data_IF_854343707598
#
_entry.id   IF_854343707598
#
_cell.length_a   1.000
_cell.length_b   1.000
_cell.length_c   1.000
_cell.angle_alpha   90.00
_cell.angle_beta   90.00
_cell.angle_gamma   90.00
#
_symmetry.space_group_name_H-M   'P 1'
#
loop_
_entity.id
_entity.type
_entity.pdbx_description
1 polymer ?
#
# COMPACT_ATOMS: atom_id res chain seq x y z
N UNK A 1 15.00 -4.68 -2.94
CA UNK A 1 15.36 -4.96 -3.64
C UNK A 1 13.99 -4.32 -3.82
N UNK A 2 14.52 -4.44 -3.92
CA UNK A 2 13.27 -4.10 -3.61
C UNK A 2 11.96 -3.88 -4.43
N UNK A 3 12.01 -2.05 -4.08
CA UNK A 3 10.95 -1.41 -4.36
C UNK A 3 10.89 -0.79 -6.02
N UNK A 4 10.11 -1.15 -6.58
CA UNK A 4 9.85 -0.16 -8.13
C UNK A 4 9.92 1.32 -8.02
N UNK A 5 10.74 2.00 -8.64
CA UNK A 5 10.56 3.18 -8.59
C UNK A 5 9.32 3.44 -9.38
N UNK A 6 8.93 4.93 -9.42
CA UNK A 6 7.61 5.30 -9.96
C UNK A 6 7.60 5.05 -11.63
N UNK A 7 8.61 4.41 -12.22
CA UNK A 7 8.68 4.25 -13.17
C UNK A 7 8.00 3.08 -14.00
N UNK A 8 9.08 2.52 -13.00
CA UNK A 8 9.31 1.05 -12.82
C UNK A 8 7.72 0.72 -12.57
N UNK A 9 7.28 1.23 -11.93
CA UNK A 9 6.12 0.12 -10.91
C UNK A 9 4.76 0.86 -12.08
N UNK A 10 4.95 2.04 -12.94
CA UNK A 10 4.02 2.51 -14.07
C UNK A 10 3.55 1.43 -14.96
N UNK A 11 5.00 1.07 -15.17
CA UNK A 11 5.02 0.23 -16.56
C UNK A 11 4.78 -1.42 -16.04
N UNK A 12 5.31 -1.66 -14.84
CA UNK A 12 4.86 -3.26 -14.40
C UNK A 12 3.12 -3.45 -14.53
N UNK A 13 2.60 -1.98 -13.60
CA UNK A 13 1.31 -2.37 -13.55
C UNK A 13 0.36 -2.04 -14.82
N UNK A 14 0.90 -1.21 -16.19
CA UNK A 14 0.32 -1.27 -16.79
C UNK A 14 0.41 -2.88 -17.81
N UNK A 15 1.64 -3.67 -17.72
CA UNK A 15 1.42 -4.94 -17.73
C UNK A 15 0.48 -5.76 -17.33
N UNK A 16 0.28 -5.90 -15.82
CA UNK A 16 -0.47 -6.57 -15.01
C UNK A 16 -2.09 -6.50 -15.73
N UNK A 17 -2.13 -4.75 -15.86
CA UNK A 17 -4.12 -4.62 -15.93
C UNK A 17 -3.69 -4.87 -17.98
N UNK A 18 -3.07 -5.13 -18.84
CA UNK A 18 -3.33 -5.65 -19.74
C UNK A 18 -3.79 -7.03 -19.68
N UNK A 19 -2.87 -7.79 -18.59
CA UNK A 19 -2.62 -9.54 -18.69
C UNK A 19 -3.71 -9.71 -18.25
N UNK A 20 -4.59 -8.63 -16.72
CA UNK A 20 -5.85 -9.37 -16.73
C UNK A 20 -6.87 -9.32 -17.13
N UNK A 21 -7.28 -8.24 -17.90
CA UNK A 21 -7.76 -8.05 -19.40
C UNK A 21 -7.64 -9.02 -20.40
N UNK A 22 -6.56 -9.57 -20.65
CA UNK A 22 -6.60 -10.24 -21.46
C UNK A 22 -6.95 -12.12 -21.32
N UNK A 23 -6.38 -12.07 -19.84
CA UNK A 23 -7.02 -13.82 -20.01
C UNK A 23 -8.07 -13.86 -18.49
N UNK A 24 -8.34 -12.59 -18.42
CA UNK A 24 -9.78 -12.48 -18.02
C UNK A 24 -9.37 -13.35 -16.49
N UNK A 25 -8.29 -12.74 -15.73
CA UNK A 25 -7.63 -12.96 -14.13
C UNK A 25 -8.55 -11.98 -13.74
N UNK A 26 -8.39 -11.66 -12.28
CA UNK A 26 -8.13 -10.22 -11.20
C UNK A 26 -7.21 -10.29 -10.90
N UNK A 27 -6.62 -8.63 -10.05
CA UNK A 27 -6.03 -7.84 -10.19
C UNK A 27 -6.40 -6.84 -8.96
N UNK A 28 -5.70 -7.16 -8.10
CA UNK A 28 -5.88 -6.07 -6.89
C UNK A 28 -4.93 -5.25 -6.45
N UNK A 29 -4.79 -3.73 -6.03
CA UNK A 29 -3.85 -3.14 -5.58
C UNK A 29 -3.86 -2.74 -4.31
N UNK A 30 -3.07 -2.62 -3.21
CA UNK A 30 -3.19 -1.97 -1.98
C UNK A 30 -1.89 -1.04 -1.99
N UNK A 31 -2.90 -0.13 -1.49
CA UNK A 31 -1.61 1.14 -0.84
C UNK A 31 -1.68 1.31 0.79
N UNK A 32 -0.39 1.24 1.03
CA UNK A 32 0.12 1.67 2.23
C UNK A 32 0.73 2.77 2.64
N UNK A 33 0.32 3.46 3.59
CA UNK A 33 1.04 5.18 3.55
C UNK A 33 1.17 5.11 5.09
N UNK A 34 2.21 6.11 5.57
CA UNK A 34 2.88 6.48 6.01
C UNK A 34 2.44 7.75 7.08
N UNK A 35 1.37 7.73 7.27
CA UNK A 35 0.95 9.26 7.84
C UNK A 35 1.86 10.02 8.16
N UNK A 36 1.84 9.67 9.05
CA UNK A 36 3.04 10.93 9.69
C UNK A 36 4.81 11.06 9.59
N UNK A 37 4.74 10.60 8.07
CA UNK A 37 6.10 10.43 7.22
C UNK A 37 6.81 12.10 7.13
N UNK A 38 5.90 12.82 6.99
CA UNK A 38 6.32 14.10 6.87
C UNK A 38 6.93 14.45 7.72
N UNK A 39 5.62 14.49 9.30
CA UNK A 39 6.55 14.86 10.75
C UNK A 39 7.58 14.29 11.08
N UNK A 40 7.90 12.75 10.66
CA UNK A 40 9.06 12.67 11.21
C UNK A 40 10.37 13.09 9.84
N UNK A 41 10.17 13.30 9.16
CA UNK A 41 11.02 13.97 8.39
C UNK A 41 12.06 15.19 8.91
N UNK A 42 10.61 15.78 8.93
CA UNK A 42 10.43 17.63 9.52
C UNK A 42 11.24 17.40 11.04
N UNK A 43 11.31 16.79 11.77
CA UNK A 43 11.55 16.52 12.59
C UNK A 43 13.34 15.73 13.30
N UNK A 44 13.07 14.95 12.36
CA UNK A 44 14.37 14.24 12.61
C UNK A 44 15.38 14.08 11.34
N UNK A 45 14.86 14.87 10.26
CA UNK A 45 15.78 14.48 8.56
C UNK A 45 14.62 13.77 7.77
N UNK A 46 15.60 13.27 6.76
CA UNK A 46 15.04 12.80 5.41
C UNK A 46 15.41 11.32 5.59
N UNK A 47 17.02 10.99 6.27
CA UNK A 47 17.45 10.07 6.43
C UNK A 47 16.55 9.19 7.18
N UNK A 48 15.83 9.39 8.65
CA UNK A 48 15.00 8.86 9.53
C UNK A 48 13.58 8.29 8.82
N UNK A 49 13.27 9.07 8.30
CA UNK A 49 12.45 8.83 7.24
C UNK A 49 12.35 8.18 5.88
N UNK A 50 13.60 7.83 5.10
CA UNK A 50 14.02 6.90 4.59
C UNK A 50 14.04 5.72 5.29
N UNK A 51 14.68 5.67 6.22
CA UNK A 51 14.65 4.31 6.84
C UNK A 51 13.34 3.94 7.42
N UNK A 52 12.45 4.69 7.91
CA UNK A 52 11.22 4.08 7.96
C UNK A 52 10.40 3.42 6.67
N UNK A 53 10.55 3.93 6.03
CA UNK A 53 10.26 3.45 4.55
C UNK A 53 10.62 2.24 4.20
N UNK A 54 12.15 1.99 4.40
CA UNK A 54 12.77 0.88 4.21
C UNK A 54 12.14 -0.53 5.17
N UNK A 55 11.93 -0.19 6.20
CA UNK A 55 11.77 -0.99 7.35
C UNK A 55 10.46 -1.37 6.99
N UNK A 56 9.28 -0.42 6.71
CA UNK A 56 7.93 -0.80 6.84
C UNK A 56 8.01 -1.54 4.95
N UNK A 57 8.64 -1.52 3.83
CA UNK A 57 8.52 -2.03 2.35
C UNK A 57 9.20 -3.75 2.98
N UNK A 58 10.39 -3.74 4.63
CA UNK A 58 10.65 -5.20 4.32
C UNK A 58 9.76 -5.84 4.80
N UNK A 59 9.28 -5.74 5.91
CA UNK A 59 7.90 -5.85 6.74
C UNK A 59 7.13 -6.51 5.91
N UNK A 60 6.94 -5.65 4.96
CA UNK A 60 5.63 -5.64 3.58
C UNK A 60 5.79 -7.10 3.03
N UNK A 61 7.53 -6.66 2.49
CA UNK A 61 7.61 -8.23 1.54
C UNK A 61 7.78 -9.25 2.20
N UNK A 62 7.55 -9.50 3.43
CA UNK A 62 7.42 -10.89 3.85
C UNK A 62 5.80 -11.34 4.12
N UNK A 63 5.08 -10.40 3.55
CA UNK A 63 3.49 -10.71 3.85
C UNK A 63 3.02 -11.15 2.54
N UNK A 64 4.12 -11.15 1.43
CA UNK A 64 3.96 -11.33 -0.10
C UNK A 64 4.35 -12.42 -0.32
N UNK A 65 3.96 -12.69 -1.78
CA UNK A 65 4.15 -13.80 -2.58
C UNK A 65 5.53 -13.02 -3.30
N UNK A 66 5.92 -14.15 -3.95
CA UNK A 66 7.32 -13.73 -4.85
C UNK A 66 6.78 -12.44 -6.26
N UNK A 67 6.08 -13.28 -6.68
CA UNK A 67 5.47 -12.64 -7.82
C UNK A 67 4.37 -11.18 -7.53
N UNK A 68 4.37 -10.55 -6.46
CA UNK A 68 3.69 -9.20 -5.75
C UNK A 68 4.95 -8.40 -5.97
N UNK A 69 4.17 -7.49 -6.38
CA UNK A 69 5.71 -6.13 -6.42
C UNK A 69 5.21 -5.12 -5.04
N UNK A 70 5.97 -4.40 -5.07
CA UNK A 70 5.98 -3.35 -4.13
C UNK A 70 6.66 -2.10 -5.18
N UNK A 71 5.87 -1.12 -5.20
CA UNK A 71 6.22 0.21 -5.75
C UNK A 71 6.31 1.36 -4.74
N UNK A 72 6.83 2.83 -5.13
CA UNK A 72 7.20 3.83 -4.12
C UNK A 72 6.05 4.95 -5.51
N UNK A 73 4.40 4.91 -5.56
CA UNK A 73 4.41 5.82 -6.28
C UNK A 73 4.06 7.64 -6.22
N UNK A 74 4.63 7.51 -4.08
CA UNK A 74 4.24 8.84 -3.98
C UNK A 74 5.28 8.87 -2.30
N UNK A 75 5.03 9.61 -2.19
CA UNK A 75 5.90 10.02 -0.62
C UNK A 75 5.61 9.35 0.51
N UNK A 76 5.96 8.86 1.18
CA UNK A 76 5.12 7.80 2.26
C UNK A 76 4.20 6.89 2.05
N UNK A 77 4.84 6.57 0.49
CA UNK A 77 3.55 5.55 0.34
C UNK A 77 4.48 4.52 -0.78
N UNK A 78 3.69 3.01 0.02
CA UNK A 78 3.89 1.93 -1.20
C UNK A 78 2.62 1.36 -1.78
N UNK A 79 2.78 1.02 -3.04
CA UNK A 79 1.93 0.08 -3.51
C UNK A 79 2.21 -1.00 -4.05
N UNK A 80 1.34 -2.23 -3.12
CA UNK A 80 1.26 -3.12 -3.52
C UNK A 80 0.93 -3.99 -4.70
N UNK A 81 1.13 -4.21 -5.87
CA UNK A 81 0.27 -5.27 -6.80
C UNK A 81 0.05 -6.53 -6.78
N UNK A 82 -0.88 -6.73 -6.70
CA UNK A 82 -1.43 -8.35 -6.51
C UNK A 82 -1.96 -8.98 -7.79
N UNK A 83 -1.23 -9.34 -8.55
CA UNK A 83 -1.53 -10.13 -9.57
C UNK A 83 -2.28 -11.59 -9.01
N UNK A 84 -3.75 -11.63 -9.82
CA UNK A 84 -4.50 -13.16 -9.66
C UNK A 84 -5.36 -12.77 -8.23
N UNK A 85 -5.31 -11.50 -7.77
CA UNK A 85 -5.95 -11.58 -6.48
C UNK A 85 -7.58 -10.99 -6.94
N UNK A 86 -8.34 -11.48 -6.02
CA UNK A 86 -9.93 -10.60 -6.57
C UNK A 86 -10.11 -9.81 -5.58
N UNK A 87 -11.34 -9.53 -5.08
CA UNK A 87 -11.62 -8.89 -4.38
C UNK A 87 -11.14 -9.29 -2.70
N UNK A 88 -11.98 -10.49 -2.61
CA UNK A 88 -11.78 -11.29 -1.03
C UNK A 88 -10.21 -11.65 -0.97
N UNK A 89 -9.37 -11.95 -1.93
CA UNK A 89 -8.30 -11.67 -1.38
C UNK A 89 -7.95 -10.98 -1.12
N UNK A 90 -7.92 -9.77 -1.89
CA UNK A 90 -7.38 -8.63 -1.70
C UNK A 90 -7.48 -8.69 -0.24
N UNK A 91 -8.58 -8.24 -0.07
CA UNK A 91 -9.09 -7.95 1.41
C UNK A 91 -8.32 -8.69 2.50
N UNK A 92 -8.24 -9.69 2.51
CA UNK A 92 -7.52 -10.39 3.49
C UNK A 92 -6.31 -10.23 3.61
N UNK A 93 -5.37 -10.08 2.42
CA UNK A 93 -3.83 -9.33 2.10
C UNK A 93 -3.94 -8.31 2.81
N UNK A 94 -4.92 -7.01 3.06
CA UNK A 94 -4.96 -6.12 3.22
C UNK A 94 -4.68 -5.75 5.07
N UNK A 95 -5.73 -6.68 5.58
CA UNK A 95 -6.26 -7.17 6.91
C UNK A 95 -4.90 -7.67 7.77
N UNK A 96 -4.23 -8.63 6.87
CA UNK A 96 -2.79 -8.87 7.50
C UNK A 96 -2.00 -8.38 7.21
N UNK A 97 -1.70 -7.35 5.84
CA UNK A 97 -0.97 -6.40 6.39
C UNK A 97 -0.94 -5.25 7.56
N UNK A 98 -1.94 -4.80 7.16
CA UNK A 98 -2.18 -3.70 8.43
C UNK A 98 -2.24 -4.52 9.64
N UNK A 99 -2.31 -5.28 9.97
CA UNK A 99 -2.16 -5.64 11.43
C UNK A 99 -0.84 -6.37 11.57
N UNK A 100 0.01 -6.61 11.09
CA UNK A 100 1.41 -6.71 10.71
C UNK A 100 2.15 -5.46 10.85
N UNK A 101 1.82 -4.24 10.00
CA UNK A 101 2.36 -2.71 9.86
C UNK A 101 2.10 -1.99 11.20
N UNK A 102 0.94 -2.16 11.71
CA UNK A 102 0.19 -1.06 12.97
C UNK A 102 1.20 -0.97 14.04
N UNK A 103 1.80 -1.80 14.36
CA UNK A 103 2.52 -1.73 15.66
C UNK A 103 4.06 -1.85 15.49
N UNK A 104 4.60 -1.52 14.14
CA UNK A 104 6.00 -1.04 14.05
C UNK A 104 6.20 0.55 14.40
N UNK A 105 7.24 0.35 15.16
CA UNK A 105 7.75 1.67 15.69
C UNK A 105 9.23 2.09 15.67
N UNK A 106 9.66 3.14 15.44
CA UNK A 106 10.98 3.48 14.93
C UNK A 106 11.99 4.02 15.70
N UNK A 107 12.91 4.02 16.23
CA UNK A 107 13.22 4.48 17.01
C UNK A 107 14.03 6.16 16.61
N UNK A 108 14.12 6.88 17.24
CA UNK A 108 14.64 8.24 16.90
C UNK A 108 14.57 9.15 17.86
N UNK A 109 15.91 9.38 18.21
CA UNK A 109 16.49 10.31 19.39
C UNK A 109 16.27 9.83 20.98
N UNK A 110 16.05 8.36 20.70
CA UNK A 110 16.23 7.35 21.94
C UNK A 110 15.14 6.90 22.13
N UNK A 111 14.23 7.62 21.32
CA UNK A 111 12.64 7.50 21.66
C UNK A 111 12.28 6.26 20.52
N UNK A 112 10.84 5.31 21.33
CA UNK A 112 10.16 4.82 19.87
C UNK A 112 9.16 5.51 19.49
N UNK A 113 8.72 5.75 18.20
CA UNK A 113 7.84 6.35 17.81
C UNK A 113 7.35 5.52 17.08
N UNK A 114 5.66 5.66 17.17
CA UNK A 114 5.30 4.80 16.36
C UNK A 114 4.74 5.20 14.79
N UNK A 115 4.31 3.86 13.81
CA UNK A 115 4.45 5.00 12.46
C UNK A 115 2.94 4.72 12.57
N UNK A 116 2.07 5.95 11.68
CA UNK A 116 0.74 5.58 11.48
C UNK A 116 0.63 5.60 10.22
N UNK A 117 0.41 3.86 10.05
CA UNK A 117 0.41 3.00 8.83
C UNK A 117 -1.88 3.02 8.16
N UNK A 118 -1.77 2.98 7.13
CA UNK A 118 -2.73 3.21 6.58
C UNK A 118 -2.78 2.32 5.64
N UNK A 119 -4.18 1.50 5.27
CA UNK A 119 -3.89 0.64 3.80
C UNK A 119 -5.10 1.06 3.34
N UNK A 120 -5.10 1.22 1.83
CA UNK A 120 -6.56 0.98 0.96
C UNK A 120 -6.77 -0.11 -0.01
N UNK A 121 -7.37 -0.88 -0.38
CA UNK A 121 -7.19 -1.51 -1.37
C UNK A 121 -8.38 -0.98 -2.72
N UNK A 122 -7.79 -1.38 -3.65
CA UNK A 122 -8.40 -1.47 -4.87
C UNK A 122 -8.47 -2.26 -5.52
N UNK A 123 -9.56 -3.15 -6.06
CA UNK A 123 -10.37 -4.43 -7.08
C UNK A 123 -9.78 -3.48 -8.62
N UNK A 124 -9.17 -3.90 -9.54
CA UNK A 124 -9.00 -3.96 -11.33
C UNK A 124 -10.83 -3.72 -11.66
N UNK A 125 -11.10 -3.27 -12.21
CA UNK A 125 -12.05 -3.47 -13.19
C UNK A 125 -11.96 -2.89 -14.42
N UNK A 126 -12.29 -3.80 -15.55
CA UNK A 126 -12.44 -3.38 -17.30
C UNK A 126 -12.67 -1.84 -17.27
N UNK A 127 -11.57 -1.38 -18.14
CA UNK A 127 -11.56 -0.06 -18.32
C UNK A 127 -10.97 0.94 -17.48
N UNK A 128 -10.70 0.41 -16.28
CA UNK A 128 -9.71 1.35 -15.52
C UNK A 128 -7.92 1.56 -15.52
N UNK A 129 -7.47 2.67 -15.91
CA UNK A 129 -5.95 2.04 -15.84
C UNK A 129 -5.26 2.41 -15.27
N UNK A 130 -4.02 2.36 -14.49
CA UNK A 130 -3.10 2.28 -13.64
C UNK A 130 -2.98 3.56 -12.53
N UNK A 131 -2.98 4.63 -13.51
CA UNK A 131 -3.15 5.95 -12.82
C UNK A 131 -4.75 5.82 -11.79
N UNK A 132 -6.02 5.41 -12.36
CA UNK A 132 -7.08 5.57 -11.67
C UNK A 132 -6.96 4.23 -10.57
N UNK A 133 -6.28 3.09 -11.06
CA UNK A 133 -5.95 2.40 -9.90
C UNK A 133 -5.65 2.71 -8.55
N UNK A 134 -4.13 3.26 -8.64
CA UNK A 134 -3.75 3.51 -8.07
C UNK A 134 -4.59 5.12 -6.84
N UNK A 135 -5.32 5.85 -7.99
CA UNK A 135 -6.29 6.43 -7.54
C UNK A 135 -7.20 6.11 -6.21
N UNK A 136 -7.75 5.32 -6.65
CA UNK A 136 -8.73 4.29 -6.25
C UNK A 136 -8.19 3.69 -4.82
N UNK A 137 -7.57 3.33 -5.01
CA UNK A 137 -5.99 2.99 -3.69
C UNK A 137 -6.15 3.79 -2.57
N UNK A 138 -5.46 4.46 -3.16
CA UNK A 138 -5.14 6.05 -2.81
C UNK A 138 -6.17 6.62 -1.38
N UNK A 139 -7.48 6.82 -2.50
CA UNK A 139 -8.46 7.08 -1.57
C UNK A 139 -8.99 6.60 -0.32
N UNK A 140 -9.01 5.02 -0.66
CA UNK A 140 -9.29 3.72 0.24
C UNK A 140 -8.24 3.87 1.50
N UNK A 141 -7.20 4.09 1.55
CA UNK A 141 -6.71 4.24 2.39
C UNK A 141 -6.49 5.95 3.12
N UNK A 142 -6.74 6.91 2.47
CA UNK A 142 -7.51 7.93 3.39
C UNK A 142 -8.42 8.21 4.14
N UNK A 143 -9.68 7.35 3.49
CA UNK A 143 -10.66 7.33 4.39
C UNK A 143 -10.46 6.49 5.28
N UNK A 144 -9.49 5.35 5.43
CA UNK A 144 -9.34 4.52 6.21
C UNK A 144 -8.41 5.24 7.58
N UNK A 145 -8.14 6.47 7.06
CA UNK A 145 -7.07 7.00 7.72
C UNK A 145 -8.07 7.91 8.68
N UNK A 146 -8.61 8.79 7.99
CA UNK A 146 -9.53 9.59 8.41
C UNK A 146 -10.60 8.93 9.77
N UNK A 147 -10.56 7.99 8.75
CA UNK A 147 -11.75 7.30 10.10
C UNK A 147 -11.06 6.19 11.56
N UNK A 148 -10.49 6.34 11.21
CA UNK A 148 -10.33 5.30 12.49
C UNK A 148 -9.38 6.08 13.15
N UNK A 149 -9.62 6.18 14.04
CA UNK A 149 -8.35 6.25 15.51
C UNK A 149 -8.42 4.96 15.17
N UNK A 150 -9.05 4.09 15.46
CA UNK A 150 -9.38 2.58 15.80
C UNK A 150 -8.59 1.78 14.72
N UNK A 151 -8.07 1.96 14.35
CA UNK A 151 -7.91 1.61 13.06
C UNK A 151 -8.43 0.54 12.80
N UNK A 152 -9.58 0.20 12.74
CA UNK A 152 -10.25 -0.18 12.17
C UNK A 152 -10.57 -0.50 10.85
N UNK A 153 -10.82 0.71 10.45
CA UNK A 153 -10.31 0.38 9.00
C UNK A 153 -10.74 0.02 8.19
N UNK A 154 -9.71 -0.73 7.99
CA UNK A 154 -9.57 -1.30 7.67
C UNK A 154 -9.99 -0.99 6.18
N UNK A 155 -9.97 -0.26 5.84
CA UNK A 155 -10.32 0.09 4.66
C UNK A 155 -10.98 -0.63 3.78
N UNK A 156 -10.84 -1.27 4.15
CA UNK A 156 -11.29 -1.87 3.68
C UNK A 156 -12.69 -2.09 2.63
N UNK A 157 -13.58 -2.84 3.26
CA UNK A 157 -14.71 -3.04 2.68
C UNK A 157 -14.73 -1.90 1.79
N UNK A 158 -15.41 -1.19 2.35
CA UNK A 158 -16.26 0.27 1.38
C UNK A 158 -15.17 -0.04 0.39
N UNK A 159 -14.20 -0.06 0.29
CA UNK A 159 -13.54 0.29 -1.42
C UNK A 159 -12.96 -0.60 -1.32
N UNK A 160 -13.59 -1.80 -1.12
CA UNK A 160 -13.26 -3.15 -1.87
C UNK A 160 -14.19 -3.24 -2.57
N UNK A 161 -14.18 -3.25 -3.11
CA UNK A 161 -15.23 -3.50 -3.93
C UNK A 161 -16.15 -2.60 -4.26
N UNK A 162 -16.63 -2.38 -3.96
CA UNK A 162 -17.94 -1.25 -3.97
C UNK A 162 -17.97 -0.93 -4.79
N UNK A 163 -17.78 -0.81 -5.71
CA UNK A 163 -18.01 -0.16 -7.27
C UNK A 163 -18.62 1.02 -6.88
#
# INVERSE_FOLDING_TARGET
MDSLSASELSERLREEINRAGREGVPLCCLLVTIGNIEELSREHGRELSNRALAYVASALRRQLRDFDRIGRPGEGELLVVLPGADGPRGETVARRVLDRLRSIKIEADGKRRPLCISVGLAAWREGVDGEELIAQARAAAQRASGEVPSGGATASPPALGRP
#
